data_IF_313624715564
#
_entry.id   IF_313624715564
#
_cell.length_a   1.000
_cell.length_b   1.000
_cell.length_c   1.000
_cell.angle_alpha   90.00
_cell.angle_beta   90.00
_cell.angle_gamma   90.00
#
_symmetry.space_group_name_H-M   'P 1'
#
loop_
_entity.id
_entity.type
_entity.pdbx_description
1 polymer ?
#
# COMPACT_ATOMS: atom_id res chain seq x y z
N UNK A 1 -5.21 47.27 -109.21
CA UNK A 1 -3.92 48.26 -109.40
C UNK A 1 -2.67 47.94 -108.03
N UNK A 2 -1.84 48.00 -108.14
CA UNK A 2 -1.18 46.49 -108.10
C UNK A 2 -0.36 45.57 -106.90
N UNK A 3 0.08 44.58 -107.35
CA UNK A 3 1.08 43.83 -106.74
C UNK A 3 1.96 44.31 -105.24
N UNK A 4 2.56 43.04 -105.15
CA UNK A 4 2.99 41.59 -105.55
C UNK A 4 4.22 41.55 -104.11
N UNK A 5 4.92 40.24 -104.31
CA UNK A 5 5.93 40.13 -104.00
C UNK A 5 6.05 38.90 -102.80
N UNK A 6 6.23 37.65 -103.06
CA UNK A 6 6.92 36.24 -102.74
C UNK A 6 7.94 36.48 -101.59
N UNK A 7 7.80 35.88 -100.60
CA UNK A 7 9.34 35.77 -99.78
C UNK A 7 8.96 34.34 -98.80
N UNK A 8 9.63 33.16 -99.69
CA UNK A 8 9.81 31.86 -98.88
C UNK A 8 10.72 32.08 -98.01
N UNK A 9 10.41 31.10 -96.53
CA UNK A 9 11.86 30.92 -95.69
C UNK A 9 11.39 29.50 -95.58
N UNK A 10 12.44 28.76 -94.90
CA UNK A 10 12.12 27.18 -94.75
C UNK A 10 12.23 26.60 -93.25
N UNK A 11 11.31 25.78 -93.07
CA UNK A 11 11.31 25.31 -91.54
C UNK A 11 12.24 25.28 -91.08
N UNK A 12 12.88 25.93 -89.39
CA UNK A 12 14.03 25.13 -88.93
C UNK A 12 13.57 24.17 -87.61
N UNK A 13 14.11 23.37 -87.89
CA UNK A 13 14.23 22.20 -86.67
C UNK A 13 14.91 22.62 -85.76
N UNK A 14 14.45 22.68 -84.66
CA UNK A 14 15.12 22.90 -82.80
C UNK A 14 14.54 21.92 -82.21
N UNK A 15 15.36 21.32 -81.75
CA UNK A 15 15.63 19.86 -80.65
C UNK A 15 16.02 20.96 -79.31
N UNK A 16 15.22 21.26 -78.63
CA UNK A 16 15.58 21.60 -77.69
C UNK A 16 14.80 21.93 -76.45
N UNK A 17 13.82 20.54 -76.16
CA UNK A 17 12.81 20.47 -75.00
C UNK A 17 12.96 19.05 -74.04
N UNK A 18 13.86 18.61 -73.71
CA UNK A 18 13.97 17.23 -73.59
C UNK A 18 15.11 17.09 -72.02
N UNK A 19 15.63 17.92 -71.95
CA UNK A 19 16.62 17.63 -70.45
C UNK A 19 16.04 18.54 -69.11
N UNK A 20 14.74 19.12 -69.39
CA UNK A 20 14.08 19.66 -68.07
C UNK A 20 13.15 19.06 -67.64
N UNK A 21 12.32 17.86 -68.13
CA UNK A 21 11.64 17.27 -67.28
C UNK A 21 12.53 16.16 -66.53
N UNK A 22 13.71 15.13 -66.76
CA UNK A 22 14.28 14.73 -65.93
C UNK A 22 14.57 15.09 -64.94
N UNK A 23 14.94 16.40 -64.63
CA UNK A 23 16.19 16.93 -63.67
C UNK A 23 14.61 17.30 -62.49
N UNK A 24 13.06 17.69 -62.90
CA UNK A 24 12.49 17.58 -61.88
C UNK A 24 12.00 16.67 -61.56
N UNK A 25 12.25 15.82 -61.88
CA UNK A 25 11.38 14.14 -61.67
C UNK A 25 13.08 13.74 -60.52
N UNK A 26 13.85 14.10 -60.97
CA UNK A 26 14.89 13.46 -59.70
C UNK A 26 15.06 14.34 -58.92
N UNK A 27 14.81 15.54 -58.67
CA UNK A 27 14.64 16.44 -57.63
C UNK A 27 13.41 16.36 -56.87
N UNK A 28 12.00 16.16 -56.93
CA UNK A 28 11.08 14.90 -56.61
C UNK A 28 10.94 14.01 -55.77
N UNK A 29 11.63 12.81 -56.36
CA UNK A 29 12.33 11.43 -55.79
C UNK A 29 13.21 11.74 -54.87
N UNK A 30 13.96 13.09 -54.70
CA UNK A 30 14.57 12.89 -53.60
C UNK A 30 14.06 13.66 -52.34
N UNK A 31 13.27 14.48 -52.39
CA UNK A 31 12.23 15.47 -51.58
C UNK A 31 11.84 14.07 -51.27
N UNK A 32 10.85 13.40 -51.44
CA UNK A 32 10.42 12.08 -51.30
C UNK A 32 10.69 10.89 -50.64
N UNK A 33 12.00 11.00 -51.19
CA UNK A 33 12.64 9.98 -49.96
C UNK A 33 13.28 10.38 -48.63
N UNK A 34 13.74 11.72 -48.81
CA UNK A 34 14.12 12.31 -47.61
C UNK A 34 12.65 12.30 -46.27
N UNK A 35 11.82 12.55 -47.11
CA UNK A 35 10.50 13.03 -46.33
C UNK A 35 9.95 11.57 -45.25
N UNK A 36 10.03 10.67 -46.01
CA UNK A 36 9.99 9.17 -45.75
C UNK A 36 10.99 8.63 -44.51
N UNK A 37 12.31 9.00 -44.45
CA UNK A 37 13.17 8.88 -43.17
C UNK A 37 13.15 9.25 -42.46
N UNK A 38 12.24 10.79 -42.26
CA UNK A 38 12.49 11.16 -40.85
C UNK A 38 10.92 10.98 -40.06
N UNK A 39 9.79 9.94 -40.55
CA UNK A 39 8.98 9.61 -40.07
C UNK A 39 8.95 8.18 -39.07
N UNK A 40 10.06 7.74 -39.33
CA UNK A 40 10.60 6.46 -38.44
C UNK A 40 11.38 6.64 -37.02
N UNK A 41 11.95 7.71 -36.98
CA UNK A 41 12.87 8.05 -35.99
C UNK A 41 12.14 8.68 -34.77
N UNK A 42 10.75 8.77 -34.56
CA UNK A 42 9.91 9.31 -33.55
C UNK A 42 9.10 8.11 -33.14
N UNK A 43 8.84 7.09 -33.00
CA UNK A 43 8.55 5.47 -32.37
C UNK A 43 9.28 4.69 -31.41
N UNK A 44 10.40 5.10 -30.98
CA UNK A 44 11.30 4.76 -29.93
C UNK A 44 11.24 5.77 -28.91
N UNK A 45 9.92 5.61 -27.98
CA UNK A 45 9.46 6.66 -27.39
C UNK A 45 10.00 5.40 -26.02
N UNK A 46 11.00 5.73 -25.29
CA UNK A 46 11.38 5.32 -23.80
C UNK A 46 10.19 4.05 -23.57
N UNK A 47 11.21 2.82 -23.56
CA UNK A 47 10.69 1.89 -22.68
C UNK A 47 12.08 1.63 -21.76
N UNK A 48 11.68 2.49 -20.44
CA UNK A 48 12.51 2.79 -19.96
C UNK A 48 12.13 1.16 -19.19
N UNK A 49 13.47 0.53 -19.37
CA UNK A 49 13.53 -1.12 -19.10
C UNK A 49 13.47 -0.84 -17.31
N UNK A 50 12.41 -0.89 -17.05
CA UNK A 50 12.50 -0.75 -15.12
C UNK A 50 11.68 -2.27 -14.45
N UNK A 51 11.93 -2.72 -13.86
CA UNK A 51 13.10 -2.40 -13.00
C UNK A 51 14.12 -3.35 -14.01
N UNK A 52 15.30 -2.27 -14.01
CA UNK A 52 17.06 -3.13 -14.21
C UNK A 52 17.72 -3.46 -13.26
N UNK A 53 17.79 -2.47 -11.84
CA UNK A 53 18.33 -2.65 -10.73
C UNK A 53 17.58 -3.66 -9.54
N UNK A 54 18.11 -3.70 -8.27
CA UNK A 54 17.50 -4.53 -6.90
C UNK A 54 16.34 -2.86 -6.49
N UNK A 55 14.90 -3.35 -6.24
CA UNK A 55 14.45 -2.48 -5.49
C UNK A 55 14.73 -2.69 -3.76
N UNK A 56 14.39 -1.65 -3.13
CA UNK A 56 14.57 -1.44 -1.50
C UNK A 56 13.14 -1.83 -1.22
N UNK A 57 12.35 -2.15 -0.82
CA UNK A 57 11.43 -2.71 -0.18
C UNK A 57 11.11 -2.16 1.08
N UNK A 58 11.18 -0.95 1.21
CA UNK A 58 10.97 -0.57 2.93
C UNK A 58 9.95 -0.98 3.93
N UNK A 59 9.36 -1.34 4.66
CA UNK A 59 8.84 -1.97 5.50
C UNK A 59 8.42 -1.26 6.56
N UNK A 60 7.67 -0.61 7.49
CA UNK A 60 7.73 0.18 8.58
C UNK A 60 7.58 -0.51 10.15
N UNK A 61 7.80 -1.78 9.99
CA UNK A 61 7.67 -2.56 10.96
C UNK A 61 8.56 -3.25 11.37
N UNK A 62 8.81 -4.29 12.44
CA UNK A 62 9.89 -4.94 13.15
C UNK A 62 9.96 -6.32 11.86
N UNK A 63 10.32 -7.28 11.69
CA UNK A 63 10.58 -8.47 11.06
C UNK A 63 9.20 -9.44 12.32
N UNK A 64 8.78 -10.25 11.16
CA UNK A 64 7.68 -11.52 11.51
C UNK A 64 6.21 -10.51 12.13
N UNK A 65 5.86 -9.65 12.00
CA UNK A 65 4.86 -9.25 12.20
C UNK A 65 3.85 -8.95 10.28
N UNK A 66 2.70 -8.90 10.54
CA UNK A 66 1.62 -9.29 9.23
C UNK A 66 2.66 -7.96 8.32
N UNK A 67 2.73 -7.40 8.24
CA UNK A 67 3.60 -6.06 7.25
C UNK A 67 4.78 -6.88 6.71
N UNK A 68 5.61 -7.30 7.14
CA UNK A 68 6.74 -7.97 7.00
C UNK A 68 6.39 -9.34 5.96
N UNK A 69 5.65 -9.74 7.25
CA UNK A 69 4.81 -11.15 6.28
C UNK A 69 4.34 -11.00 4.83
N UNK A 70 3.92 -10.33 4.69
CA UNK A 70 3.41 -9.80 3.45
C UNK A 70 4.13 -9.11 2.27
N UNK A 71 5.20 -8.63 2.80
CA UNK A 71 5.55 -7.69 1.54
C UNK A 71 6.87 -8.81 1.33
N UNK A 72 7.25 -9.48 2.38
CA UNK A 72 8.03 -10.70 1.57
C UNK A 72 7.30 -11.60 0.50
N UNK A 73 6.19 -11.76 0.87
CA UNK A 73 5.34 -12.71 -0.13
C UNK A 73 5.26 -12.17 -1.66
N UNK A 74 5.04 -10.54 -1.62
CA UNK A 74 4.67 -9.74 -2.35
C UNK A 74 6.36 -9.46 -2.71
N UNK A 75 7.23 -9.69 -2.57
CA UNK A 75 9.07 -9.53 -3.13
C UNK A 75 9.38 -10.39 -3.90
N UNK A 76 8.95 -11.51 -3.09
CA UNK A 76 9.66 -12.83 -3.98
C UNK A 76 8.49 -13.14 -5.78
N UNK A 77 7.86 -12.70 -5.23
CA UNK A 77 6.81 -13.17 -6.64
C UNK A 77 6.84 -11.55 -7.30
N UNK A 78 7.42 -10.59 -7.05
CA UNK A 78 7.68 -9.60 -7.64
C UNK A 78 9.27 -9.80 -8.69
N UNK A 79 10.51 -10.58 -7.68
CA UNK A 79 11.44 -10.99 -8.17
C UNK A 79 11.13 -11.66 -9.28
N UNK A 80 10.42 -12.82 -8.74
CA UNK A 80 10.35 -14.07 -10.00
C UNK A 80 9.65 -13.44 -11.10
N UNK A 81 9.03 -12.19 -11.31
CA UNK A 81 7.74 -12.05 -12.21
C UNK A 81 9.32 -10.65 -13.27
N UNK A 82 9.79 -9.90 -12.33
CA UNK A 82 10.85 -8.91 -13.14
C UNK A 82 12.06 -9.56 -13.53
N UNK A 83 12.59 -10.69 -12.75
CA UNK A 83 14.19 -10.97 -12.98
C UNK A 83 14.90 -10.10 -12.39
N UNK A 84 14.77 -9.08 -11.32
CA UNK A 84 14.98 -8.28 -10.71
C UNK A 84 15.06 -8.36 -9.19
N UNK A 85 15.92 -8.48 -8.09
CA UNK A 85 15.35 -8.22 -7.03
C UNK A 85 14.74 -7.50 -5.97
N UNK A 86 14.16 -8.01 -5.35
CA UNK A 86 12.86 -6.78 -4.37
C UNK A 86 13.14 -7.20 -3.17
N UNK A 87 14.26 -6.33 -2.37
CA UNK A 87 14.28 -6.70 -1.11
C UNK A 87 14.47 -6.02 -0.10
N UNK A 88 13.45 -6.91 1.05
CA UNK A 88 12.77 -5.95 2.05
C UNK A 88 13.39 -6.14 3.27
N UNK A 89 13.46 -4.54 3.24
CA UNK A 89 14.44 -3.86 4.29
C UNK A 89 13.24 -2.95 5.27
N UNK A 90 13.29 -3.88 7.09
CA UNK A 90 12.50 -3.32 7.57
C UNK A 90 13.33 -1.84 8.74
N UNK A 91 12.13 -1.29 8.71
CA UNK A 91 12.92 0.05 9.50
C UNK A 91 11.91 0.62 10.26
N UNK A 92 11.69 -0.20 11.61
CA UNK A 92 10.57 0.14 12.40
C UNK A 92 10.92 1.45 13.56
N UNK A 93 10.12 1.78 14.37
CA UNK A 93 9.90 3.03 14.79
C UNK A 93 9.37 4.41 14.59
N UNK A 94 8.80 4.88 15.89
CA UNK A 94 7.89 6.08 15.98
C UNK A 94 6.76 5.55 15.24
N UNK A 95 5.95 4.39 15.18
CA UNK A 95 4.86 3.59 14.64
C UNK A 95 4.68 3.73 13.48
N UNK A 96 6.08 3.68 12.85
CA UNK A 96 6.16 3.74 11.28
C UNK A 96 6.92 4.97 10.62
N UNK A 97 6.70 5.68 11.23
CA UNK A 97 7.16 7.15 10.68
C UNK A 97 8.78 7.38 10.22
N UNK A 98 9.84 6.46 11.01
CA UNK A 98 10.87 6.18 10.67
C UNK A 98 10.87 5.23 8.90
N UNK A 99 10.41 4.64 8.86
CA UNK A 99 10.07 4.08 7.61
C UNK A 99 9.83 4.71 6.12
N UNK A 100 8.34 5.33 6.78
CA UNK A 100 7.92 6.10 6.01
C UNK A 100 8.87 7.71 5.71
N UNK A 101 9.36 8.39 6.74
CA UNK A 101 9.93 9.49 6.18
C UNK A 101 11.65 8.92 5.42
N UNK A 102 12.05 7.70 5.27
CA UNK A 102 12.88 7.37 4.18
C UNK A 102 12.37 7.38 2.86
N UNK A 103 10.83 6.70 2.76
CA UNK A 103 10.92 6.76 1.53
C UNK A 103 10.03 8.35 1.12
N UNK A 104 9.52 8.81 1.40
CA UNK A 104 9.02 10.15 1.30
C UNK A 104 10.24 11.21 0.84
N UNK A 105 11.62 10.83 1.75
CA UNK A 105 12.84 11.61 0.81
C UNK A 105 13.92 11.13 -0.10
N UNK A 106 12.97 9.84 -0.62
CA UNK A 106 13.63 8.83 -1.44
C UNK A 106 13.68 9.27 -2.70
N UNK A 107 14.45 9.16 -4.09
CA UNK A 107 14.20 9.67 -4.98
C UNK A 107 13.07 8.59 -6.03
N UNK A 108 12.54 9.87 -6.39
CA UNK A 108 11.38 9.25 -7.59
C UNK A 108 11.49 8.30 -8.75
N UNK A 109 12.81 7.18 -8.57
CA UNK A 109 12.85 6.54 -9.50
C UNK A 109 12.07 5.00 -9.53
N UNK A 110 11.39 4.76 -8.33
CA UNK A 110 10.99 3.55 -8.22
C UNK A 110 11.57 2.79 -7.75
N UNK A 111 12.80 2.53 -7.29
CA UNK A 111 14.21 1.77 -6.73
C UNK A 111 13.75 1.40 -4.62
N UNK A 112 13.07 2.47 -4.32
CA UNK A 112 12.59 2.83 -3.36
C UNK A 112 11.29 2.83 -3.20
N UNK A 113 10.91 2.06 -2.52
CA UNK A 113 9.11 1.58 -2.36
C UNK A 113 8.80 1.10 -1.14
N UNK A 114 7.42 1.33 -0.35
CA UNK A 114 6.54 1.32 1.24
C UNK A 114 6.04 0.35 0.82
N UNK A 115 5.69 -0.44 1.96
CA UNK A 115 4.37 -1.12 2.15
C UNK A 115 4.43 -1.04 3.43
N UNK A 116 3.68 -0.27 4.27
CA UNK A 116 3.08 0.26 5.85
C UNK A 116 1.66 0.04 5.84
N UNK A 117 1.01 0.62 6.81
CA UNK A 117 -0.20 0.14 7.45
C UNK A 117 -0.97 1.64 7.34
N UNK A 118 -2.90 1.47 7.69
CA UNK A 118 -3.43 2.76 7.75
C UNK A 118 -2.36 3.49 9.52
N UNK A 119 -1.80 2.81 10.18
CA UNK A 119 -1.56 3.67 10.89
C UNK A 119 -0.32 4.76 10.52
N UNK A 120 0.71 4.41 9.87
CA UNK A 120 1.76 5.97 9.55
C UNK A 120 1.01 6.64 8.61
N UNK A 121 0.03 6.14 7.88
CA UNK A 121 -0.78 7.09 6.92
C UNK A 121 -1.68 7.69 7.38
N UNK A 122 -2.73 7.52 7.88
CA UNK A 122 -4.11 7.95 8.21
C UNK A 122 -4.32 8.09 9.83
N UNK A 123 -3.65 7.87 10.81
CA UNK A 123 -3.51 7.54 12.30
C UNK A 123 -2.78 8.70 12.45
N UNK A 124 -1.71 8.32 12.65
CA UNK A 124 -0.07 9.00 12.99
C UNK A 124 -0.46 10.87 13.01
N UNK A 125 -0.36 11.08 11.82
CA UNK A 125 -1.11 12.48 11.19
C UNK A 125 -1.39 13.74 12.19
N UNK A 126 -2.21 12.39 13.16
CA UNK A 126 -3.24 13.64 14.06
C UNK A 126 -2.72 12.98 15.80
N UNK A 127 -1.98 12.38 15.85
CA UNK A 127 -1.27 12.39 17.26
C UNK A 127 0.05 12.88 17.57
N UNK A 128 0.50 13.15 16.42
CA UNK A 128 2.16 13.39 16.47
C UNK A 128 2.85 14.51 15.15
N UNK A 129 3.37 15.10 15.40
CA UNK A 129 3.97 15.95 14.19
C UNK A 129 4.61 15.31 13.71
N UNK A 130 4.72 14.92 11.88
CA UNK A 130 5.59 14.06 11.22
C UNK A 130 6.19 14.49 10.70
N UNK A 131 7.24 14.08 9.97
CA UNK A 131 8.49 14.84 9.77
C UNK A 131 8.42 14.54 7.84
N UNK A 132 6.85 14.30 7.22
CA UNK A 132 6.77 14.12 6.36
C UNK A 132 5.00 14.41 6.32
N UNK A 133 4.71 14.48 4.80
CA UNK A 133 3.26 14.99 4.66
C UNK A 133 2.45 13.42 3.95
N UNK A 134 1.38 12.87 4.41
CA UNK A 134 0.90 12.06 4.40
C UNK A 134 -0.04 11.60 2.75
N UNK A 135 -0.12 13.02 2.30
CA UNK A 135 -1.03 13.22 0.95
C UNK A 135 0.01 13.47 0.06
N UNK A 136 0.69 14.70 0.15
CA UNK A 136 1.96 15.23 -0.38
C UNK A 136 3.44 14.42 -0.78
N UNK A 137 3.71 13.51 -0.02
CA UNK A 137 5.02 12.98 -0.29
C UNK A 137 5.00 11.95 -0.70
N UNK A 138 3.75 11.08 -0.71
CA UNK A 138 3.64 9.61 -1.97
C UNK A 138 3.05 10.10 -2.66
N UNK A 139 3.55 8.91 -3.59
CA UNK A 139 2.55 8.53 -4.62
C UNK A 139 1.59 7.30 -4.12
N UNK A 140 0.38 6.97 -4.08
CA UNK A 140 -0.25 5.62 -3.78
C UNK A 140 -0.07 4.73 -4.66
N UNK A 141 0.17 3.61 -4.72
CA UNK A 141 0.27 2.61 -5.72
C UNK A 141 -0.79 1.40 -5.26
N UNK A 142 -1.06 1.13 -3.97
CA UNK A 142 -2.63 -0.01 -4.39
C UNK A 142 -2.42 -0.18 -2.68
N UNK A 143 -3.93 0.15 -1.80
CA UNK A 143 -4.54 -0.81 -0.89
C UNK A 143 -4.14 -2.61 -1.22
N UNK A 144 -3.18 -3.32 -0.60
CA UNK A 144 -2.83 -3.93 -0.93
C UNK A 144 -4.00 -5.30 -0.37
N UNK A 145 -4.83 -5.08 0.84
CA UNK A 145 -5.38 -6.41 1.60
C UNK A 145 -5.96 -5.21 3.17
N UNK A 146 -7.05 -5.73 3.62
CA UNK A 146 -7.64 -5.18 4.11
C UNK A 146 -8.38 -6.29 5.25
N UNK A 147 -7.62 -6.47 6.61
CA UNK A 147 -7.88 -7.36 7.87
C UNK A 147 -8.41 -7.03 9.37
N UNK A 148 -9.17 -7.90 9.89
CA UNK A 148 -9.37 -7.50 11.00
C UNK A 148 -8.17 -7.68 12.25
N UNK A 149 -8.32 -6.85 12.86
CA UNK A 149 -7.46 -7.42 14.23
C UNK A 149 -8.38 -8.26 15.05
N UNK A 150 -7.85 -9.05 15.45
CA UNK A 150 -8.01 -10.20 16.76
C UNK A 150 -7.42 -9.78 18.32
N UNK A 151 -8.29 -9.51 19.43
CA UNK A 151 -8.42 -9.46 20.66
C UNK A 151 -7.57 -10.71 21.09
N UNK A 152 -6.60 -10.84 21.20
CA UNK A 152 -5.84 -11.90 22.15
C UNK A 152 -5.65 -11.67 23.74
N UNK A 153 -6.12 -13.17 24.23
CA UNK A 153 -5.57 -12.82 26.13
C UNK A 153 -4.56 -13.77 26.00
N UNK A 154 -3.75 -13.97 27.33
CA UNK A 154 -2.59 -14.98 27.63
C UNK A 154 -3.49 -15.87 28.31
N UNK A 155 -3.31 -17.22 28.13
CA UNK A 155 -3.89 -18.45 28.33
C UNK A 155 -3.95 -18.23 30.47
N UNK A 156 -3.37 -17.92 31.17
CA UNK A 156 -3.37 -17.87 32.17
C UNK A 156 -4.41 -16.66 32.54
N UNK A 157 -5.13 -15.70 31.71
CA UNK A 157 -5.91 -14.98 32.18
C UNK A 157 -7.27 -15.87 32.17
N UNK A 158 -7.91 -15.37 33.10
CA UNK A 158 -9.10 -16.38 33.32
C UNK A 158 -10.23 -15.50 33.16
N UNK A 159 -10.22 -15.17 31.54
CA UNK A 159 -10.63 -14.47 31.01
C UNK A 159 -11.06 -14.87 29.35
N UNK A 160 -12.83 -15.47 29.04
CA UNK A 160 -13.14 -15.85 27.71
C UNK A 160 -13.83 -14.92 26.84
N UNK A 161 -13.85 -14.12 27.43
CA UNK A 161 -15.08 -13.03 26.32
C UNK A 161 -15.05 -12.14 26.81
N UNK A 162 -15.27 -10.57 26.20
CA UNK A 162 -15.29 -9.22 26.36
C UNK A 162 -15.67 -8.68 27.74
N UNK A 163 -16.78 -9.00 27.66
CA UNK A 163 -17.50 -8.78 28.79
C UNK A 163 -17.11 -9.20 30.22
N UNK A 164 -15.80 -10.79 30.18
CA UNK A 164 -15.47 -10.74 31.23
C UNK A 164 -14.02 -10.05 31.60
N UNK A 165 -13.27 -9.55 30.13
CA UNK A 165 -12.48 -8.71 30.28
C UNK A 165 -12.69 -7.32 30.86
N UNK A 166 -13.29 -6.64 30.47
CA UNK A 166 -14.13 -5.63 31.08
C UNK A 166 -14.45 -5.54 32.41
N UNK A 167 -15.31 -6.55 33.35
CA UNK A 167 -15.36 -6.71 34.59
C UNK A 167 -14.92 -7.35 35.12
N UNK A 168 -13.06 -7.88 34.75
CA UNK A 168 -12.02 -7.90 35.04
C UNK A 168 -11.37 -6.71 35.57
N UNK A 169 -11.32 -5.94 34.64
CA UNK A 169 -10.53 -4.65 34.28
C UNK A 169 -11.57 -3.21 35.18
N UNK A 170 -12.77 -3.53 35.75
CA UNK A 170 -13.66 -2.64 36.49
C UNK A 170 -13.12 -3.21 37.79
N UNK A 171 -12.59 -4.70 38.48
CA UNK A 171 -12.26 -5.08 39.86
C UNK A 171 -11.09 -4.55 39.64
N UNK A 172 -9.95 -4.38 38.82
CA UNK A 172 -8.79 -4.09 39.23
C UNK A 172 -8.42 -3.15 38.55
N UNK A 173 -8.69 -1.39 38.14
CA UNK A 173 -8.56 -0.97 37.70
C UNK A 173 -6.93 -0.43 37.51
N UNK A 174 -6.50 -0.35 36.13
CA UNK A 174 -4.86 -0.12 36.48
C UNK A 174 -3.92 -1.44 36.22
N UNK A 175 -4.51 -2.65 36.89
CA UNK A 175 -3.48 -3.77 36.70
C UNK A 175 -3.84 -4.49 35.37
N UNK A 176 -4.39 -4.40 34.36
CA UNK A 176 -4.27 -4.89 33.46
C UNK A 176 -3.45 -4.13 32.32
N UNK A 177 -2.57 -5.00 31.70
CA UNK A 177 -1.30 -3.84 30.35
C UNK A 177 -1.61 -4.88 29.30
N UNK A 178 -1.97 -3.92 28.39
CA UNK A 178 -1.79 -4.67 26.78
C UNK A 178 -1.09 -3.83 26.01
N UNK A 179 -0.58 -4.82 25.53
CA UNK A 179 0.20 -4.16 23.95
C UNK A 179 -0.09 -4.34 22.64
N UNK A 180 0.48 -2.93 22.05
CA UNK A 180 0.51 -3.03 20.76
C UNK A 180 1.74 -2.86 19.75
N UNK A 181 1.75 -2.76 18.73
CA UNK A 181 2.72 -2.54 17.92
C UNK A 181 3.00 -1.38 17.33
N UNK A 182 2.82 -0.19 18.23
CA UNK A 182 3.32 1.03 18.47
C UNK A 182 1.81 1.58 19.20
N UNK A 183 2.27 3.03 19.42
CA UNK A 183 1.83 4.08 19.96
C UNK A 183 1.27 4.74 19.09
N UNK A 184 -0.29 4.75 18.68
CA UNK A 184 -1.46 5.25 17.95
C UNK A 184 -1.34 4.15 16.69
N UNK A 185 -1.20 3.24 16.78
CA UNK A 185 -1.62 2.33 15.90
C UNK A 185 -2.93 1.98 15.84
N UNK A 186 -3.81 1.15 15.11
CA UNK A 186 -5.03 0.00 15.13
C UNK A 186 -5.11 -0.70 16.24
N UNK A 187 -4.30 -0.99 16.83
CA UNK A 187 -4.66 -2.39 18.12
C UNK A 187 -4.28 -0.90 19.09
N UNK A 188 -3.70 -0.16 19.14
CA UNK A 188 -3.53 0.67 20.24
C UNK A 188 -5.14 1.73 20.11
N UNK A 189 -5.52 1.94 19.29
CA UNK A 189 -6.82 2.78 19.21
C UNK A 189 -7.76 1.77 19.24
N UNK A 190 -7.78 0.43 19.36
CA UNK A 190 -8.65 -0.45 19.67
C UNK A 190 -8.69 -1.00 21.25
N UNK A 191 -7.59 -0.46 22.01
CA UNK A 191 -7.25 -0.68 22.96
C UNK A 191 -8.35 0.67 24.31
N UNK A 192 -7.91 1.68 23.47
CA UNK A 192 -8.24 3.21 24.29
C UNK A 192 -9.72 3.27 23.53
N UNK A 193 -10.07 2.84 22.56
CA UNK A 193 -11.40 3.01 22.18
C UNK A 193 -12.39 1.88 23.39
N UNK A 194 -12.04 0.58 23.67
CA UNK A 194 -12.68 0.00 24.68
C UNK A 194 -12.57 0.45 26.06
N UNK A 195 -10.81 0.81 26.32
CA UNK A 195 -10.73 1.79 27.57
C UNK A 195 -12.92 2.69 27.85
N UNK A 196 -12.26 3.95 26.55
CA UNK A 196 -13.48 4.99 26.93
C UNK A 196 -14.61 4.63 26.81
N UNK A 197 -15.35 3.37 26.03
CA UNK A 197 -16.68 2.99 26.04
C UNK A 197 -16.87 1.86 27.05
N UNK A 198 -16.12 1.62 27.61
CA UNK A 198 -16.46 0.56 28.39
C UNK A 198 -16.15 1.31 30.15
N UNK A 199 -15.99 2.35 30.15
CA UNK A 199 -14.96 3.22 31.11
C UNK A 199 -14.37 2.34 32.48
N UNK A 200 -13.28 1.86 31.81
CA UNK A 200 -12.47 0.77 32.70
C UNK A 200 -10.36 1.42 32.42
N UNK A 201 -9.97 1.32 33.47
CA UNK A 201 -8.43 1.95 33.15
C UNK A 201 -7.44 0.56 33.15
N UNK A 202 -6.64 0.67 31.96
CA UNK A 202 -5.82 -0.38 31.36
C UNK A 202 -4.53 0.31 31.25
N UNK A 203 -3.32 -0.10 31.22
CA UNK A 203 -2.26 0.58 30.87
C UNK A 203 -1.79 -0.20 29.38
N UNK A 204 -1.48 0.68 28.60
CA UNK A 204 -0.47 0.49 27.74
C UNK A 204 0.51 0.35 27.49
N UNK A 205 1.31 -0.70 26.80
CA UNK A 205 2.78 -1.51 26.47
C UNK A 205 2.90 -1.05 24.93
N UNK A 206 3.53 -0.01 24.58
CA UNK A 206 3.97 0.55 23.14
C UNK A 206 5.26 -0.83 22.86
N UNK A 207 5.05 -1.95 21.83
CA UNK A 207 6.36 -2.29 21.10
C UNK A 207 6.63 -1.66 19.74
N UNK A 208 7.93 -2.00 19.26
CA UNK A 208 7.94 -1.83 17.46
C UNK A 208 7.89 -2.58 16.72
N UNK A 209 6.32 -3.04 16.65
CA UNK A 209 6.19 -4.08 15.78
C UNK A 209 4.50 -5.08 16.67
N UNK A 210 3.98 -5.78 15.66
CA UNK A 210 3.20 -7.06 16.80
C UNK A 210 4.26 -7.87 16.84
N UNK A 211 5.07 -8.61 15.98
CA UNK A 211 6.20 -9.71 16.81
C UNK A 211 6.67 -9.39 18.19
N UNK A 212 7.36 -8.53 18.25
CA UNK A 212 8.06 -8.38 20.03
C UNK A 212 6.91 -7.78 20.79
N UNK A 213 5.60 -7.40 20.50
CA UNK A 213 4.56 -7.21 21.20
C UNK A 213 3.99 -8.49 21.72
N UNK A 214 3.59 -9.56 20.46
CA UNK A 214 3.52 -10.73 20.68
C UNK A 214 4.31 -12.11 21.67
N UNK A 215 5.64 -11.51 21.31
CA UNK A 215 6.51 -12.57 23.13
C UNK A 215 6.57 -11.62 23.75
N UNK A 216 5.72 -10.47 24.16
CA UNK A 216 5.43 -9.68 25.84
C UNK A 216 3.83 -10.67 25.93
N UNK A 217 3.16 -10.80 24.92
CA UNK A 217 2.01 -11.69 25.51
C UNK A 217 2.24 -12.90 24.96
N UNK A 218 2.89 -13.55 25.09
CA UNK A 218 3.69 -14.99 25.52
C UNK A 218 3.85 -15.53 26.73
N UNK A 219 5.01 -14.12 27.44
CA UNK A 219 5.90 -14.35 28.05
C UNK A 219 4.46 -13.76 29.25
N UNK A 220 3.53 -13.29 29.32
CA UNK A 220 2.68 -12.78 30.39
C UNK A 220 3.43 -11.15 30.75
N UNK A 221 4.07 -10.74 30.32
CA UNK A 221 4.32 -8.92 30.02
C UNK A 221 2.95 -8.41 30.17
N UNK A 222 2.43 -8.35 29.55
CA UNK A 222 1.43 -7.75 28.56
C UNK A 222 -0.20 -9.42 28.82
N UNK A 223 -1.00 -8.88 29.15
CA UNK A 223 -2.45 -9.71 29.51
C UNK A 223 -2.87 -10.10 28.11
N UNK A 224 -3.03 -9.22 27.16
CA UNK A 224 -3.87 -8.99 26.43
C UNK A 224 -3.33 -8.17 25.16
N UNK A 225 -3.66 -8.07 24.08
CA UNK A 225 -3.34 -6.89 23.08
C UNK A 225 -4.32 -7.11 21.39
N UNK A 226 -4.87 -6.40 21.34
CA UNK A 226 -4.77 -6.50 19.54
C UNK A 226 -3.73 -6.80 18.31
N UNK A 227 -4.30 -7.55 17.85
CA UNK A 227 -3.14 -8.25 16.80
C UNK A 227 -3.88 -8.69 15.71
N UNK A 228 -2.71 -8.36 14.28
CA UNK A 228 -3.67 -8.72 13.63
C UNK A 228 -3.92 -10.56 12.83
N UNK A 229 -5.16 -10.36 12.71
CA UNK A 229 -5.63 -11.97 12.54
C UNK A 229 -4.56 -12.71 11.86
N UNK A 230 -3.95 -12.54 10.51
CA UNK A 230 -3.18 -12.82 9.85
C UNK A 230 -1.66 -14.04 11.06
N UNK A 231 -1.24 -12.55 11.81
CA UNK A 231 -0.19 -12.83 12.84
C UNK A 231 -0.87 -14.08 14.12
N UNK A 232 -2.29 -13.89 14.30
CA UNK A 232 -2.95 -14.55 15.58
C UNK A 232 -2.91 -15.84 15.20
N UNK A 233 -3.47 -16.39 13.71
CA UNK A 233 -4.05 -17.69 13.69
C UNK A 233 -2.86 -18.47 13.77
N UNK A 234 -1.32 -18.59 13.63
CA UNK A 234 -1.23 -20.00 14.11
C UNK A 234 -0.50 -19.87 15.56
N UNK A 235 -0.96 -19.18 16.34
CA UNK A 235 -0.75 -18.50 17.98
C UNK A 235 -1.95 -19.94 18.60
N UNK A 236 -3.22 -19.12 17.74
CA UNK A 236 -4.98 -19.79 18.29
C UNK A 236 -4.62 -20.89 17.76
N UNK A 237 -4.61 -21.85 16.78
CA UNK A 237 -4.20 -22.80 16.47
C UNK A 237 -3.50 -23.84 17.59
N UNK A 238 -2.24 -23.44 17.59
CA UNK A 238 -1.30 -23.99 18.51
C UNK A 238 -1.57 -23.62 19.79
N UNK A 239 -2.90 -22.61 20.13
CA UNK A 239 -3.43 -23.08 21.88
C UNK A 239 -2.50 -22.04 23.00
N UNK A 240 -1.67 -21.52 22.20
CA UNK A 240 -0.74 -20.76 22.65
C UNK A 240 -1.07 -19.49 23.32
N UNK A 241 -2.28 -19.10 22.75
CA UNK A 241 -2.88 -18.04 23.07
C UNK A 241 -4.71 -18.00 23.15
N UNK A 242 -5.26 -17.47 23.58
CA UNK A 242 -7.20 -17.14 23.55
C UNK A 242 -7.34 -16.15 22.50
N UNK A 243 -8.32 -16.46 21.38
CA UNK A 243 -9.14 -15.42 21.07
C UNK A 243 -10.33 -15.39 21.95
N UNK A 244 -10.25 -14.12 22.04
CA UNK A 244 -11.73 -13.84 22.33
C UNK A 244 -12.54 -12.25 22.09
N UNK A 245 -12.20 -11.98 21.18
CA UNK A 245 -13.06 -11.08 19.85
C UNK A 245 -12.28 -10.68 18.47
N UNK A 246 -12.77 -10.46 17.30
CA UNK A 246 -12.48 -9.74 16.30
C UNK A 246 -12.90 -8.40 16.52
N UNK A 247 -11.89 -7.49 15.84
CA UNK A 247 -12.41 -5.82 15.63
C UNK A 247 -13.22 -5.60 14.95
N UNK A 248 -13.64 -6.31 13.71
CA UNK A 248 -14.72 -5.83 12.66
C UNK A 248 -16.14 -6.08 13.33
N UNK A 249 -16.93 -5.24 12.60
CA UNK A 249 -18.43 -5.18 13.00
C UNK A 249 -19.21 -6.11 13.00
N UNK A 250 -18.87 -7.20 12.20
CA UNK A 250 -19.13 -8.73 12.22
C UNK A 250 -17.57 -9.82 12.32
N UNK A 251 -18.34 -10.86 12.71
CA UNK A 251 -17.10 -12.05 12.95
C UNK A 251 -16.56 -12.38 11.70
N UNK A 252 -15.33 -12.68 11.92
CA UNK A 252 -14.71 -12.91 10.86
C UNK A 252 -14.42 -14.24 9.99
N UNK A 253 -14.85 -14.45 8.71
CA UNK A 253 -15.27 -16.49 8.51
C UNK A 253 -13.87 -17.33 8.83
N UNK A 254 -12.66 -16.31 8.95
CA UNK A 254 -11.78 -17.53 9.75
C UNK A 254 -12.06 -18.00 11.07
N UNK A 255 -13.02 -17.18 11.75
CA UNK A 255 -12.75 -17.41 13.00
C UNK A 255 -14.37 -17.47 13.48
N UNK A 256 -15.07 -18.26 12.86
CA UNK A 256 -16.63 -18.09 13.44
C UNK A 256 -17.22 -18.26 14.08
N UNK A 257 -16.38 -18.57 15.23
CA UNK A 257 -16.83 -18.97 16.91
C UNK A 257 -16.50 -17.67 17.44
N UNK A 258 -15.68 -17.05 16.99
CA UNK A 258 -15.25 -16.04 17.76
C UNK A 258 -15.59 -14.52 17.40
N UNK A 259 -16.56 -13.84 18.42
CA UNK A 259 -17.57 -12.70 18.57
C UNK A 259 -16.73 -11.46 17.77
N UNK A 260 -17.73 -10.85 17.32
CA UNK A 260 -16.77 -8.98 17.41
C UNK A 260 -17.66 -8.59 18.13
N UNK A 261 -16.01 -7.66 18.88
CA UNK A 261 -16.45 -6.89 19.73
C UNK A 261 -17.15 -5.78 19.75
N UNK A 262 -18.11 -5.27 18.66
CA UNK A 262 -19.49 -4.37 18.49
C UNK A 262 -20.37 -5.40 18.88
N UNK A 263 -20.36 -6.74 19.26
CA UNK A 263 -21.66 -7.34 19.78
C UNK A 263 -21.48 -7.64 20.97
N UNK A 264 -20.60 -7.47 22.00
CA UNK A 264 -20.48 -6.48 23.06
C UNK A 264 -21.62 -5.36 23.97
N UNK A 265 -22.84 -5.59 24.84
CA UNK A 265 -23.72 -4.43 25.05
C UNK A 265 -22.56 -3.49 25.73
N UNK A 266 -23.01 -2.31 25.02
CA UNK A 266 -22.17 -0.71 25.26
C UNK A 266 -21.03 -0.60 24.18
N UNK A 267 -20.47 -1.71 23.31
CA UNK A 267 -19.72 -1.52 22.37
C UNK A 267 -19.75 -1.40 21.06
N UNK A 268 -21.52 -1.67 20.69
CA UNK A 268 -22.36 -1.36 19.26
C UNK A 268 -21.51 -0.58 19.19
N UNK A 269 -21.12 -0.64 16.91
CA UNK A 269 -19.98 0.20 16.26
C UNK A 269 -18.43 0.07 16.83
N UNK A 270 -18.56 -0.43 17.50
CA UNK A 270 -17.21 -0.90 17.56
C UNK A 270 -16.11 -1.29 16.50
N UNK A 271 -15.16 -0.52 15.56
CA UNK A 271 -14.59 -1.31 14.69
C UNK A 271 -13.23 -0.51 14.75
N UNK A 272 -12.40 -1.39 14.47
CA UNK A 272 -11.03 -0.99 14.06
C UNK A 272 -10.15 -2.02 13.36
N UNK A 273 -9.92 -1.53 11.90
CA UNK A 273 -9.62 -2.63 10.62
C UNK A 273 -7.97 -1.93 10.58
N UNK A 274 -7.20 -2.96 9.80
CA UNK A 274 -6.11 -2.83 9.48
C UNK A 274 -5.98 -2.86 8.15
N UNK A 275 -5.34 -1.84 6.88
CA UNK A 275 -4.69 -2.23 5.82
C UNK A 275 -3.72 -2.27 5.41
N UNK A 276 -3.05 -2.47 4.78
CA UNK A 276 -1.62 -2.82 4.44
C UNK A 276 -1.59 -2.33 3.09
N UNK A 277 -1.15 -0.78 2.92
CA UNK A 277 -1.00 -0.42 1.44
C UNK A 277 1.01 -0.06 1.27
N UNK A 278 0.68 -0.04 -0.26
CA UNK A 278 1.80 -0.35 -1.04
C UNK A 278 1.79 1.91 -1.31
N UNK A 279 2.91 2.14 -1.35
CA UNK A 279 2.82 3.46 -1.30
C UNK A 279 4.75 3.74 -2.15
N UNK A 280 4.68 4.81 -2.84
CA UNK A 280 6.05 5.31 -3.28
C UNK A 280 6.42 6.88 -3.29
N UNK A 281 7.69 7.10 -3.07
CA UNK A 281 7.87 8.64 -3.50
C UNK A 281 7.21 9.25 -3.86
N UNK A 282 6.32 10.38 -3.78
CA UNK A 282 5.77 11.49 -4.37
C UNK A 282 6.60 11.98 -6.05
N UNK A 283 6.01 12.90 -7.23
CA UNK A 283 6.80 12.42 -8.26
C UNK A 283 7.06 11.61 -8.85
N UNK A 284 6.91 10.50 -8.89
CA UNK A 284 6.78 9.48 -9.14
C UNK A 284 6.29 9.18 -10.81
N UNK A 285 6.95 8.76 -11.92
CA UNK A 285 6.95 8.28 -13.05
C UNK A 285 5.24 7.89 -12.88
N UNK A 286 3.98 8.12 -13.85
CA UNK A 286 3.05 7.07 -13.76
C UNK A 286 3.10 5.82 -14.36
N UNK A 287 4.04 5.87 -15.44
CA UNK A 287 4.37 4.45 -15.57
C UNK A 287 4.55 3.12 -14.87
N UNK A 288 5.82 3.98 -14.29
CA UNK A 288 6.54 3.32 -13.09
C UNK A 288 5.25 2.61 -12.20
N UNK A 289 4.51 3.77 -11.10
CA UNK A 289 3.48 3.41 -10.42
C UNK A 289 1.84 2.48 -11.03
N UNK A 290 2.06 2.81 -12.60
CA UNK A 290 1.19 1.75 -13.23
C UNK A 290 2.01 0.10 -13.10
N UNK A 291 2.94 0.13 -13.36
CA UNK A 291 3.65 -1.42 -14.08
C UNK A 291 3.64 -1.72 -12.16
N UNK A 292 4.30 -1.25 -10.90
CA UNK A 292 4.14 -1.38 -9.78
C UNK A 292 2.98 -2.15 -9.29
N UNK A 293 1.59 -1.07 -9.36
CA UNK A 293 0.79 -1.44 -9.47
C UNK A 293 -0.23 -3.21 -9.93
N UNK A 294 0.12 -2.83 -11.29
CA UNK A 294 -0.35 -3.95 -12.35
C UNK A 294 0.19 -5.30 -11.88
N UNK A 295 1.69 -5.31 -11.20
CA UNK A 295 2.15 -6.75 -11.39
C UNK A 295 1.92 -6.90 -9.50
N UNK A 296 1.57 -6.06 -8.87
CA UNK A 296 1.34 -6.00 -7.79
C UNK A 296 0.07 -6.60 -7.12
N UNK A 297 -0.89 -5.98 -8.08
CA UNK A 297 -2.41 -7.05 -8.41
C UNK A 297 -3.12 -8.55 -8.90
N UNK A 298 -1.86 -8.22 -10.22
CA UNK A 298 -2.04 -9.66 -10.55
C UNK A 298 -1.38 -11.24 -9.70
N UNK A 299 -0.04 -10.34 -8.63
CA UNK A 299 -0.06 -11.44 -7.51
C UNK A 299 -0.68 -11.46 -6.52
N UNK A 300 -1.63 -10.64 -5.86
CA UNK A 300 -2.86 -10.78 -5.02
C UNK A 300 -3.67 -11.44 -5.31
N UNK A 301 -4.01 -11.92 -6.26
CA UNK A 301 -4.95 -12.26 -7.04
C UNK A 301 -4.95 -13.86 -7.71
N UNK A 302 -3.44 -14.29 -7.43
CA UNK A 302 -3.08 -15.45 -8.02
C UNK A 302 -3.63 -16.82 -7.13
N UNK A 303 -4.14 -17.86 -7.12
CA UNK A 303 -4.67 -19.10 -6.73
C UNK A 303 -4.11 -19.03 -5.28
N UNK A 304 -2.90 -19.26 -5.75
CA UNK A 304 -2.12 -19.51 -4.38
C UNK A 304 -1.70 -18.50 -3.52
N UNK A 305 -1.39 -17.29 -4.15
CA UNK A 305 -1.76 -16.16 -2.89
C UNK A 305 -3.01 -16.22 -2.07
N UNK A 306 -3.76 -15.65 -2.86
CA UNK A 306 -5.87 -15.89 -1.63
C UNK A 306 -5.72 -17.11 -1.12
N UNK A 307 -5.21 -18.33 -1.44
CA UNK A 307 -5.26 -19.86 -1.45
C UNK A 307 -4.43 -19.53 0.17
N UNK A 308 -3.43 -19.14 0.28
CA UNK A 308 -2.69 -18.84 1.26
C UNK A 308 -2.96 -17.77 2.37
N UNK A 309 -3.85 -16.80 2.14
CA UNK A 309 -3.77 -15.74 2.92
C UNK A 309 -5.29 -15.31 3.21
N UNK A 310 -6.43 -15.89 2.35
CA UNK A 310 -7.75 -15.38 2.42
C UNK A 310 -8.30 -16.41 3.87
N UNK A 311 -8.13 -17.37 3.90
CA UNK A 311 -8.33 -18.30 4.81
C UNK A 311 -8.43 -17.56 5.81
N UNK A 312 -7.04 -17.04 6.37
CA UNK A 312 -6.70 -16.38 7.21
C UNK A 312 -7.70 -15.63 8.18
N UNK A 313 -8.43 -14.83 7.16
CA UNK A 313 -9.71 -13.57 7.32
C UNK A 313 -9.03 -12.26 6.41
N UNK A 314 -7.75 -12.66 5.80
CA UNK A 314 -7.66 -11.32 4.68
C UNK A 314 -7.85 -11.38 3.94
N UNK A 315 -9.07 -10.02 3.42
CA UNK A 315 -9.09 -9.81 1.95
C UNK A 315 -8.47 -8.87 1.48
N UNK A 316 -8.05 -9.74 0.44
CA UNK A 316 -7.02 -8.78 -0.81
C UNK A 316 -8.00 -7.72 -1.77
N UNK A 317 -7.33 -6.31 -1.74
CA UNK A 317 -7.86 -5.44 -1.92
C UNK A 317 -7.51 -5.24 -3.68
N UNK A 318 -6.27 -4.96 -3.76
CA UNK A 318 -5.33 -4.95 -5.27
C UNK A 318 -6.59 -3.28 -5.72
N UNK A 319 -6.41 -2.55 -5.05
CA UNK A 319 -6.85 -1.42 -5.22
C UNK A 319 -6.14 -0.42 -6.57
N UNK A 320 -6.89 0.06 -7.26
CA UNK A 320 -6.32 1.46 -7.98
C UNK A 320 -5.45 2.18 -7.51
N UNK A 321 -4.31 2.62 -7.87
CA UNK A 321 -3.97 4.09 -7.11
C UNK A 321 -4.44 5.07 -6.73
N UNK A 322 -6.05 5.43 -7.50
CA UNK A 322 -6.32 6.61 -7.92
C UNK A 322 -8.12 6.02 -6.58
N UNK A 323 -8.16 5.06 -6.48
CA UNK A 323 -8.78 4.59 -5.40
C UNK A 323 -8.09 4.39 -4.13
N UNK A 324 -7.06 4.23 -4.30
CA UNK A 324 -6.07 4.16 -2.85
C UNK A 324 -5.75 5.23 -2.39
N UNK A 325 -5.46 6.79 -3.19
CA UNK A 325 -5.75 8.07 -2.66
C UNK A 325 -6.71 8.31 -1.97
N UNK A 326 -8.31 7.85 -2.66
CA UNK A 326 -9.25 8.61 -2.32
C UNK A 326 -9.73 7.53 -0.53
N UNK A 327 -9.19 6.55 -0.52
CA UNK A 327 -8.96 5.83 0.72
C UNK A 327 -8.59 6.61 1.81
N UNK A 328 -7.19 6.87 1.78
CA UNK A 328 -6.10 7.49 2.36
C UNK A 328 -7.02 8.62 3.14
N UNK A 329 -7.53 9.89 1.67
CA UNK A 329 -8.36 10.98 2.26
C UNK A 329 -9.33 10.67 3.16
N UNK A 330 -10.01 9.53 2.84
CA UNK A 330 -11.25 8.96 3.65
C UNK A 330 -11.09 8.87 4.70
N UNK A 331 -10.09 7.93 5.38
CA UNK A 331 -9.62 7.88 6.58
C UNK A 331 -9.12 9.06 7.27
N UNK A 332 -8.36 9.62 6.54
CA UNK A 332 -7.73 10.79 7.34
C UNK A 332 -8.58 11.36 8.37
N UNK A 333 -9.79 11.45 7.42
CA UNK A 333 -11.31 12.02 8.32
C UNK A 333 -11.38 11.54 9.25
N UNK A 334 -11.96 10.20 8.80
CA UNK A 334 -12.52 9.33 9.54
C UNK A 334 -11.58 9.39 11.26
N UNK A 335 -10.34 8.87 10.97
CA UNK A 335 -9.50 8.83 12.29
C UNK A 335 -9.41 9.79 12.90
N UNK A 336 -9.19 11.05 12.51
CA UNK A 336 -9.38 12.48 13.26
C UNK A 336 -10.13 12.87 14.07
N UNK A 337 -11.87 11.93 13.54
CA UNK A 337 -13.10 12.04 14.41
C UNK A 337 -12.69 11.20 15.34
N UNK A 338 -12.54 10.11 15.34
CA UNK A 338 -12.62 9.25 15.80
C UNK A 338 -11.51 9.40 17.51
N UNK A 339 -10.07 9.88 16.72
CA UNK A 339 -9.28 10.37 17.75
C UNK A 339 -9.70 11.59 18.85
N UNK A 340 -10.45 12.39 18.22
CA UNK A 340 -10.94 13.52 18.82
C UNK A 340 -11.71 13.19 19.44
N UNK A 341 -12.87 12.19 19.15
CA UNK A 341 -14.22 11.97 20.10
C UNK A 341 -13.72 10.99 21.31
N UNK A 342 -12.80 10.11 20.94
CA UNK A 342 -12.24 9.49 22.33
C UNK A 342 -10.84 10.10 23.17
N UNK A 343 -10.79 11.24 22.43
CA UNK A 343 -9.28 12.06 23.41
C UNK A 343 -8.48 10.96 23.20
N UNK A 344 -8.11 10.48 22.54
CA UNK A 344 -6.63 9.36 22.38
C UNK A 344 -5.50 10.67 22.22
N UNK A 345 -4.73 10.63 23.08
CA UNK A 345 -3.32 10.98 23.12
C UNK A 345 -2.57 10.03 23.00
N UNK A 346 -1.19 10.29 22.32
CA UNK A 346 0.05 9.28 22.86
C UNK A 346 0.44 10.07 24.20
N UNK A 347 1.03 9.17 24.91
CA UNK A 347 1.85 8.96 25.94
C UNK A 347 3.16 9.52 25.88
#
# INVERSE_FOLDING_TARGET
MPAGANGHIKPFSGAHQEKDSTVKYRICSLAAAVTLTVSGACAAADSVAYPDKPIRFIVTFAPGGGTDIFARAIAVKLTEAWGQPVIVDNRAGGNGNIGADIVAKAPPDGYTILLTTNATIVINPHLSKLPYDPVRDFAPVSQVATLPFVLLVHPTLAVKSVPELIALAKAKPGALNYGSSGGGGGAHLGGEMMKTAAKIDMTHVPYKGAAPALVALLSGEVQFMFVSILTATPLIESGRVRAIAVSGLKRSPALPNVPAVAETPGLAGFETDLWYGMLAPAKMNPRVVDKLYTETRKILFQPEFRNRYEPTGTQMVGSTPAQFAATIKKDLVKWGEVIKTANIKLE
#
